data_IF_169122096399
#
_entry.id   IF_169122096399
#
_cell.length_a   1.000
_cell.length_b   1.000
_cell.length_c   1.000
_cell.angle_alpha   90.00
_cell.angle_beta   90.00
_cell.angle_gamma   90.00
#
_symmetry.space_group_name_H-M   'P 1'
#
loop_
_entity.id
_entity.type
_entity.pdbx_description
1 polymer ?
#
# COMPACT_ATOMS: atom_id res chain seq x y z
N UNK A 1 -12.07 0.90 -19.94
CA UNK A 1 -11.90 0.65 -20.91
C UNK A 1 -12.88 -0.10 -22.25
N UNK A 2 -13.60 -0.92 -22.18
CA UNK A 2 -14.48 -1.73 -23.15
C UNK A 2 -15.75 -1.52 -22.55
N UNK A 3 -16.10 -0.92 -21.45
CA UNK A 3 -17.35 -0.13 -21.10
C UNK A 3 -17.10 1.07 -22.05
N UNK A 4 -16.56 1.79 -21.78
CA UNK A 4 -16.07 2.99 -22.86
C UNK A 4 -16.72 2.52 -23.90
N UNK A 5 -16.07 1.27 -24.87
CA UNK A 5 -16.44 1.43 -26.08
C UNK A 5 -17.59 1.25 -26.48
N UNK A 6 -17.80 0.33 -25.32
CA UNK A 6 -19.72 -0.51 -25.24
C UNK A 6 -20.23 1.38 -25.67
N UNK A 7 -20.60 1.90 -24.64
CA UNK A 7 -21.04 3.17 -24.13
C UNK A 7 -21.11 3.70 -25.73
N UNK A 8 -19.89 4.39 -26.40
CA UNK A 8 -19.66 5.22 -27.15
C UNK A 8 -20.67 4.64 -28.54
N UNK A 9 -20.73 3.13 -28.85
CA UNK A 9 -21.09 2.70 -29.33
C UNK A 9 -22.96 2.71 -29.21
N UNK A 10 -23.54 1.81 -28.41
CA UNK A 10 -24.81 2.36 -27.34
C UNK A 10 -25.01 3.90 -28.07
N UNK A 11 -24.29 5.30 -27.55
CA UNK A 11 -24.35 6.39 -28.15
C UNK A 11 -24.36 6.67 -29.62
N UNK A 12 -24.20 6.07 -30.33
CA UNK A 12 -23.84 6.42 -31.83
C UNK A 12 -25.49 5.57 -32.38
N UNK A 13 -25.98 4.35 -31.51
CA UNK A 13 -27.20 4.15 -31.83
C UNK A 13 -28.29 4.91 -31.53
N UNK A 14 -27.95 5.64 -30.57
CA UNK A 14 -29.09 6.60 -29.84
C UNK A 14 -29.53 6.40 -28.65
N UNK A 15 -28.85 6.41 -27.36
CA UNK A 15 -29.22 6.39 -26.14
C UNK A 15 -30.77 7.59 -25.67
N UNK A 16 -31.65 7.03 -25.19
CA UNK A 16 -32.51 7.76 -24.61
C UNK A 16 -31.77 8.88 -23.27
N UNK A 17 -32.41 10.07 -22.94
CA UNK A 17 -32.17 10.57 -22.04
C UNK A 17 -31.52 12.29 -22.76
N UNK A 18 -32.62 13.44 -22.06
CA UNK A 18 -31.71 14.62 -22.57
C UNK A 18 -30.90 15.15 -22.14
N UNK A 19 -29.86 14.61 -21.66
CA UNK A 19 -28.90 15.14 -20.51
C UNK A 19 -27.53 13.53 -21.09
N UNK A 20 -26.31 14.04 -21.08
CA UNK A 20 -24.92 13.31 -20.70
C UNK A 20 -25.13 12.11 -19.78
N UNK A 21 -25.70 12.76 -19.32
CA UNK A 21 -25.82 11.58 -17.83
C UNK A 21 -27.30 10.73 -17.57
N UNK A 22 -28.28 11.39 -18.07
CA UNK A 22 -29.57 10.73 -18.25
C UNK A 22 -29.17 9.59 -19.15
N UNK A 23 -28.50 9.94 -20.38
CA UNK A 23 -28.02 8.91 -21.34
C UNK A 23 -26.94 7.82 -20.85
N UNK A 24 -25.57 8.27 -19.82
CA UNK A 24 -25.10 7.07 -19.19
C UNK A 24 -25.87 6.38 -18.39
N UNK A 25 -27.05 7.00 -17.52
CA UNK A 25 -28.22 5.84 -16.73
C UNK A 25 -28.39 4.86 -17.46
N UNK A 26 -29.59 5.40 -18.37
CA UNK A 26 -30.01 4.89 -19.16
C UNK A 26 -29.34 3.90 -20.09
N UNK A 27 -27.71 3.62 -20.53
CA UNK A 27 -27.18 2.39 -20.77
C UNK A 27 -26.42 1.75 -19.62
N UNK A 28 -26.16 2.09 -18.55
CA UNK A 28 -26.13 1.40 -16.78
C UNK A 28 -27.43 0.46 -16.61
N UNK A 29 -28.31 1.19 -16.91
CA UNK A 29 -29.75 0.20 -17.11
C UNK A 29 -29.95 -0.86 -18.09
N UNK A 30 -29.66 -0.53 -19.20
CA UNK A 30 -29.68 -1.92 -20.31
C UNK A 30 -28.45 -2.54 -19.73
N UNK A 31 -27.27 -2.50 -18.83
CA UNK A 31 -26.80 -3.28 -19.03
C UNK A 31 -27.37 -4.49 -17.84
N UNK A 32 -28.64 -4.49 -17.29
CA UNK A 32 -29.34 -5.17 -16.21
C UNK A 32 -30.29 -6.19 -17.14
N UNK A 33 -30.28 -5.85 -18.77
CA UNK A 33 -31.04 -6.81 -19.29
C UNK A 33 -30.04 -8.03 -19.36
N UNK A 34 -30.57 -9.08 -19.36
CA UNK A 34 -29.36 -10.35 -19.29
C UNK A 34 -28.98 -10.80 -20.97
N UNK A 35 -30.00 -10.55 -21.97
CA UNK A 35 -29.79 -10.57 -23.48
C UNK A 35 -28.45 -9.66 -23.69
N UNK A 36 -28.50 -7.91 -23.52
CA UNK A 36 -27.47 -6.94 -23.56
C UNK A 36 -26.55 -7.24 -22.69
N UNK A 37 -26.48 -7.96 -21.71
CA UNK A 37 -24.90 -8.67 -20.89
C UNK A 37 -24.73 -9.92 -21.40
N UNK A 38 -25.71 -10.56 -22.20
CA UNK A 38 -24.46 -11.87 -22.90
C UNK A 38 -23.98 -11.42 -23.64
N UNK A 39 -24.63 -10.31 -24.34
CA UNK A 39 -23.91 -10.12 -25.87
C UNK A 39 -23.00 -9.51 -25.55
N UNK A 40 -22.51 -8.33 -24.55
CA UNK A 40 -21.37 -7.76 -24.56
C UNK A 40 -20.12 -8.86 -24.09
N UNK A 41 -20.95 -9.77 -22.68
CA UNK A 41 -20.00 -11.23 -22.38
C UNK A 41 -19.31 -11.56 -23.37
N UNK A 42 -19.93 -11.97 -24.97
CA UNK A 42 -19.97 -12.76 -26.15
C UNK A 42 -18.54 -12.54 -26.35
N UNK A 43 -18.95 -10.95 -26.79
CA UNK A 43 -17.47 -9.88 -27.39
C UNK A 43 -16.48 -10.09 -26.98
N UNK A 44 -16.57 -9.54 -25.27
CA UNK A 44 -15.53 -9.74 -24.63
C UNK A 44 -14.89 -11.03 -23.97
N UNK A 45 -15.32 -12.08 -24.48
CA UNK A 45 -14.85 -13.61 -23.25
C UNK A 45 -14.31 -13.67 -23.13
N UNK A 46 -12.65 -13.34 -22.82
CA UNK A 46 -11.52 -12.89 -21.74
C UNK A 46 -11.75 -12.37 -20.72
N UNK A 47 -12.28 -10.97 -20.80
CA UNK A 47 -12.96 -9.99 -20.03
C UNK A 47 -14.19 -10.94 -18.66
N UNK A 48 -14.88 -11.07 -19.46
CA UNK A 48 -15.83 -11.87 -18.73
C UNK A 48 -15.10 -13.10 -17.84
N UNK A 49 -14.36 -13.96 -18.43
CA UNK A 49 -13.67 -14.86 -17.69
C UNK A 49 -12.50 -14.09 -17.06
N UNK A 50 -11.80 -12.79 -16.89
CA UNK A 50 -11.12 -12.64 -15.77
C UNK A 50 -12.55 -11.71 -14.71
N UNK A 51 -13.63 -10.87 -15.25
CA UNK A 51 -13.94 -10.60 -14.16
C UNK A 51 -15.17 -11.20 -13.21
N UNK A 52 -15.06 -12.72 -13.80
CA UNK A 52 -15.83 -14.18 -12.96
C UNK A 52 -14.57 -14.57 -12.19
N UNK A 53 -13.05 -14.47 -12.78
CA UNK A 53 -12.03 -14.92 -11.37
C UNK A 53 -12.13 -13.85 -10.31
N UNK A 54 -12.12 -12.53 -10.71
CA UNK A 54 -11.51 -11.71 -9.75
C UNK A 54 -12.50 -11.74 -8.43
N UNK A 55 -14.36 -11.78 -9.05
CA UNK A 55 -15.20 -11.97 -7.79
C UNK A 55 -14.67 -13.16 -7.23
N UNK A 56 -14.57 -14.72 -7.83
CA UNK A 56 -14.49 -16.00 -7.37
C UNK A 56 -13.00 -15.27 -5.93
N UNK A 57 -12.00 -15.27 -6.66
CA UNK A 57 -10.96 -15.00 -5.84
C UNK A 57 -11.55 -13.70 -4.21
N UNK A 58 -12.20 -12.70 -4.78
CA UNK A 58 -12.56 -11.57 -3.43
C UNK A 58 -13.58 -12.20 -2.83
N UNK A 59 -14.79 -13.20 -3.46
CA UNK A 59 -15.49 -13.90 -2.62
C UNK A 59 -14.66 -14.88 -1.65
N UNK A 60 -14.18 -15.73 -2.01
CA UNK A 60 -13.13 -16.59 -1.22
C UNK A 60 -12.36 -15.91 -0.80
N UNK A 61 -11.63 -14.60 -0.56
CA UNK A 61 -11.06 -14.47 0.82
C UNK A 61 -11.76 -13.54 1.13
N UNK A 62 -12.71 -13.44 1.46
CA UNK A 62 -13.87 -12.12 2.30
C UNK A 62 -14.04 -13.91 3.08
N UNK A 63 -14.35 -14.62 2.44
CA UNK A 63 -15.04 -16.12 3.42
C UNK A 63 -13.83 -16.37 3.97
N UNK A 64 -12.64 -16.28 3.48
CA UNK A 64 -11.51 -17.03 4.18
C UNK A 64 -10.94 -16.26 5.87
N UNK A 65 -11.10 -14.65 5.27
CA UNK A 65 -10.85 -13.58 6.27
C UNK A 65 -12.10 -13.91 7.02
N UNK A 66 -13.03 -14.38 7.35
CA UNK A 66 -14.52 -14.21 8.33
C UNK A 66 -14.11 -15.40 8.84
N UNK A 67 -13.58 -16.68 8.44
CA UNK A 67 -13.24 -17.60 8.66
C UNK A 67 -11.87 -17.80 10.22
N UNK A 68 -10.79 -17.16 9.53
CA UNK A 68 -9.75 -17.02 10.26
C UNK A 68 -9.79 -15.59 11.37
N UNK A 69 -10.74 -14.74 11.27
CA UNK A 69 -11.20 -13.73 12.08
C UNK A 69 -11.56 -14.48 13.58
N UNK A 70 -12.63 -15.48 12.88
CA UNK A 70 -13.32 -16.12 14.17
C UNK A 70 -12.29 -17.13 14.43
N UNK A 71 -11.94 -18.32 14.02
CA UNK A 71 -11.34 -19.06 14.64
C UNK A 71 -10.08 -18.51 15.56
N UNK A 72 -9.03 -17.17 14.86
CA UNK A 72 -8.21 -16.78 16.24
C UNK A 72 -8.92 -15.79 17.70
N UNK A 73 -10.08 -15.15 17.81
CA UNK A 73 -10.45 -14.57 18.33
C UNK A 73 -10.31 -14.78 19.65
N UNK A 74 -10.27 -16.27 20.06
CA UNK A 74 -9.51 -16.63 21.33
C UNK A 74 -8.05 -15.99 21.83
N UNK A 75 -7.71 -16.67 20.45
CA UNK A 75 -5.98 -16.10 20.48
C UNK A 75 -5.28 -14.70 20.52
N UNK A 76 -6.07 -13.87 19.79
CA UNK A 76 -6.32 -12.26 19.85
C UNK A 76 -6.90 -11.74 21.16
N UNK A 77 -7.63 -12.57 21.82
CA UNK A 77 -7.71 -11.98 23.02
C UNK A 77 -6.81 -12.01 23.97
N UNK A 78 -6.32 -13.36 24.20
CA UNK A 78 -4.91 -13.90 24.78
C UNK A 78 -3.73 -12.99 24.35
N UNK A 79 -3.61 -12.68 23.40
CA UNK A 79 -1.93 -12.06 22.77
C UNK A 79 -2.18 -10.66 23.03
N UNK A 80 -3.83 -10.15 23.26
CA UNK A 80 -4.08 -8.59 22.74
C UNK A 80 -4.77 -7.72 24.20
N UNK A 81 -5.37 -8.94 24.46
CA UNK A 81 -6.38 -8.40 25.45
C UNK A 81 -7.68 -8.33 25.13
N UNK A 82 -8.30 -7.69 25.85
CA UNK A 82 -10.49 -7.67 25.36
C UNK A 82 -9.94 -6.80 24.56
N UNK A 83 -10.73 -7.07 23.52
CA UNK A 83 -11.06 -5.66 22.15
C UNK A 83 -12.41 -5.67 22.30
N UNK A 84 -13.43 -6.28 22.67
CA UNK A 84 -14.78 -5.91 22.75
C UNK A 84 -14.97 -6.55 21.38
N UNK A 85 -16.31 -6.38 20.97
CA UNK A 85 -16.97 -6.60 19.49
C UNK A 85 -16.35 -5.84 18.29
N UNK A 86 -16.04 -6.48 17.29
CA UNK A 86 -15.68 -6.04 15.78
C UNK A 86 -16.77 -4.62 15.29
N UNK A 87 -15.88 -3.61 15.52
CA UNK A 87 -16.90 -2.94 14.91
C UNK A 87 -16.89 -2.51 13.51
N UNK A 88 -15.62 -2.62 12.92
CA UNK A 88 -15.65 -2.35 11.42
C UNK A 88 -14.35 -3.13 11.12
N UNK A 89 -14.66 -3.50 9.28
CA UNK A 89 -13.36 -4.16 8.91
C UNK A 89 -13.00 -3.57 7.41
N UNK A 90 -11.70 -2.79 7.39
CA UNK A 90 -11.17 -2.05 5.82
C UNK A 90 -10.02 -3.25 5.57
N UNK A 91 -10.38 -3.37 4.75
CA UNK A 91 -9.46 -4.23 3.31
C UNK A 91 -8.85 -3.01 2.82
N UNK A 92 -7.25 -3.22 2.54
CA UNK A 92 -6.43 -2.95 1.65
C UNK A 92 -6.89 -2.63 0.58
N UNK A 93 -6.66 -1.31 -0.08
CA UNK A 93 -7.25 -1.08 -1.79
C UNK A 93 -6.37 -1.50 -2.82
N UNK A 94 -4.82 -1.34 -2.62
CA UNK A 94 -4.01 -1.63 -3.33
C UNK A 94 -2.85 -2.80 -3.69
N UNK A 95 -2.68 -3.97 -3.11
CA UNK A 95 -1.79 -4.79 -2.59
C UNK A 95 -2.86 -6.03 -2.73
N UNK A 96 -3.07 -6.97 -3.89
CA UNK A 96 -4.23 -8.12 -3.72
C UNK A 96 -2.94 -9.17 -4.10
N UNK A 97 -2.69 -9.99 -2.85
CA UNK A 97 -1.42 -10.96 -3.40
C UNK A 97 -2.27 -12.20 -3.59
N UNK A 98 -1.62 -12.96 -4.17
CA UNK A 98 -2.24 -14.75 -3.86
C UNK A 98 -3.74 -15.46 -4.61
N UNK A 99 -4.47 -14.53 -5.02
CA UNK A 99 -6.20 -14.54 -5.12
C UNK A 99 -6.97 -14.16 -4.92
N UNK A 100 -6.65 -12.45 -4.23
CA UNK A 100 -7.73 -11.52 -3.83
C UNK A 100 -7.38 -11.61 -2.58
N UNK A 101 -6.73 -11.87 -1.58
CA UNK A 101 -5.87 -11.83 -0.16
C UNK A 101 -5.37 -10.64 -0.21
N UNK A 102 -5.52 -9.90 0.82
CA UNK A 102 -5.08 -8.17 1.04
C UNK A 102 -5.27 -8.28 2.90
N UNK A 103 -3.90 -7.37 3.35
CA UNK A 103 -4.14 -6.96 4.07
C UNK A 103 -5.85 -6.03 5.05
N UNK A 104 -5.81 -6.41 6.60
CA UNK A 104 -6.93 -5.79 6.60
C UNK A 104 -7.26 -5.26 7.80
N UNK A 105 -7.41 -3.88 8.10
CA UNK A 105 -7.83 -3.08 9.35
C UNK A 105 -9.16 -3.65 10.07
N UNK A 106 -8.93 -4.22 10.93
CA UNK A 106 -9.98 -4.77 12.10
C UNK A 106 -10.06 -4.09 13.15
N UNK A 107 -10.95 -2.89 13.05
CA UNK A 107 -11.49 -2.01 14.27
C UNK A 107 -12.82 -2.72 15.54
N UNK A 108 -12.04 -2.92 16.61
CA UNK A 108 -13.11 -3.52 17.97
C UNK A 108 -13.01 -2.09 18.70
N UNK A 109 -14.05 -2.33 19.47
CA UNK A 109 -14.49 -1.85 20.28
C UNK A 109 -13.30 -1.02 21.13
N UNK A 110 -12.31 -1.49 21.28
CA UNK A 110 -11.35 -1.24 22.32
C UNK A 110 -9.71 -1.08 21.78
N UNK A 111 -10.07 -1.66 20.47
CA UNK A 111 -8.54 -1.59 19.42
C UNK A 111 -8.86 -1.67 18.09
N UNK A 112 -7.43 -1.80 17.74
CA UNK A 112 -7.08 -2.02 15.72
C UNK A 112 -5.70 -2.77 15.85
N UNK A 113 -6.31 -4.00 14.88
CA UNK A 113 -5.33 -4.68 14.96
C UNK A 113 -5.16 -5.06 13.33
N UNK A 114 -4.01 -5.42 12.90
CA UNK A 114 -3.67 -5.46 11.17
C UNK A 114 -3.34 -6.77 11.08
N UNK A 115 -4.91 -7.86 10.50
CA UNK A 115 -4.68 -9.05 9.39
C UNK A 115 -3.74 -8.94 8.51
N UNK A 116 -2.69 -9.94 8.36
CA UNK A 116 -2.02 -10.09 7.35
C UNK A 116 -2.40 -11.41 6.63
N UNK A 117 -2.83 -11.64 5.40
CA UNK A 117 -2.85 -13.30 4.64
C UNK A 117 -1.67 -14.01 4.49
N UNK A 118 -0.58 -13.49 5.30
CA UNK A 118 0.88 -14.32 5.59
C UNK A 118 1.39 -14.40 6.94
N UNK A 119 2.59 -15.57 7.04
CA UNK A 119 3.37 -15.85 8.53
C UNK A 119 3.82 -14.40 8.63
N UNK A 120 3.65 -14.02 9.78
CA UNK A 120 4.61 -13.19 10.37
C UNK A 120 6.32 -13.81 11.30
N UNK A 121 6.35 -14.48 10.58
CA UNK A 121 7.87 -15.23 10.69
C UNK A 121 8.96 -13.79 10.81
N UNK A 122 8.68 -13.02 9.63
CA UNK A 122 9.76 -11.91 9.30
C UNK A 122 9.77 -11.30 10.17
N UNK A 123 8.61 -10.63 10.35
CA UNK A 123 8.08 -9.70 11.45
C UNK A 123 8.56 -9.68 12.77
N UNK A 124 8.51 -11.37 12.83
CA UNK A 124 8.75 -11.51 14.64
C UNK A 124 10.55 -11.87 14.35
N UNK A 125 11.49 -11.86 13.61
CA UNK A 125 12.61 -12.24 13.46
C UNK A 125 13.51 -10.52 13.71
N UNK A 126 12.33 -9.77 13.00
CA UNK A 126 12.81 -7.83 13.19
C UNK A 126 12.97 -7.93 14.67
N UNK A 127 11.41 -7.97 15.01
CA UNK A 127 11.06 -7.64 16.45
C UNK A 127 12.15 -7.81 17.38
N UNK A 128 12.94 -9.00 16.93
CA UNK A 128 13.52 -9.80 18.06
C UNK A 128 15.24 -8.92 17.90
N UNK A 129 15.16 -8.54 16.53
CA UNK A 129 16.39 -7.55 16.11
C UNK A 129 16.19 -6.57 17.26
N UNK A 130 14.79 -5.60 16.85
CA UNK A 130 14.75 -4.56 17.61
C UNK A 130 15.26 -4.74 18.93
N UNK A 131 14.14 -5.92 19.80
CA UNK A 131 14.66 -6.00 21.37
C UNK A 131 16.11 -6.32 21.71
N UNK A 132 17.07 -6.71 20.54
CA UNK A 132 18.50 -7.25 20.97
C UNK A 132 19.43 -5.58 21.04
N UNK A 133 19.05 -5.05 19.94
CA UNK A 133 19.42 -3.71 19.75
C UNK A 133 18.64 -2.31 21.00
N UNK A 134 18.15 -2.68 21.39
CA UNK A 134 17.50 -1.99 22.60
C UNK A 134 18.09 -2.19 24.02
N UNK A 135 18.21 -3.87 23.95
CA UNK A 135 18.83 -4.40 25.06
C UNK A 135 20.45 -4.35 25.36
N UNK A 136 21.09 -3.68 23.86
CA UNK A 136 22.74 -3.33 24.22
C UNK A 136 23.41 -2.92 24.77
N UNK A 137 22.35 -1.54 25.54
CA UNK A 137 23.19 -0.33 26.13
C UNK A 137 24.05 0.94 25.82
N UNK A 138 23.43 1.98 26.08
CA UNK A 138 23.84 3.36 25.17
C UNK A 138 22.78 3.43 24.36
N UNK A 139 21.90 3.38 24.20
CA UNK A 139 20.84 3.81 23.27
C UNK A 139 20.01 4.69 24.02
N UNK A 140 20.12 5.73 23.87
CA UNK A 140 19.40 7.16 23.79
C UNK A 140 17.74 7.27 23.81
N UNK A 141 17.72 5.87 22.93
CA UNK A 141 15.71 5.86 22.09
C UNK A 141 15.32 4.83 21.67
N UNK A 142 14.92 4.01 22.63
CA UNK A 142 14.86 2.66 22.52
C UNK A 142 13.93 2.97 21.03
N UNK A 143 14.13 1.97 20.18
CA UNK A 143 12.95 1.75 18.63
C UNK A 143 11.82 0.97 19.49
N UNK A 144 10.30 1.12 18.98
CA UNK A 144 9.29 0.71 19.46
C UNK A 144 8.87 -0.45 18.42
N UNK A 145 8.39 -1.63 19.48
CA UNK A 145 8.38 -3.13 19.25
C UNK A 145 7.04 -3.02 19.15
N UNK A 146 6.42 -3.48 18.46
CA UNK A 146 4.50 -3.99 18.15
C UNK A 146 4.58 -5.50 18.44
N UNK A 147 3.32 -5.75 19.18
CA UNK A 147 2.49 -6.58 19.79
C UNK A 147 2.69 -7.65 17.98
N UNK A 148 2.62 -9.16 18.17
CA UNK A 148 2.55 -9.84 16.92
C UNK A 148 2.00 -11.22 17.23
N UNK A 149 1.06 -11.60 16.34
CA UNK A 149 1.14 -12.99 17.14
C UNK A 149 0.87 -13.74 15.22
N UNK A 150 1.86 -14.68 14.69
CA UNK A 150 1.81 -15.36 13.91
C UNK A 150 0.87 -16.49 13.89
N UNK A 151 0.46 -17.20 13.27
CA UNK A 151 -0.53 -18.26 13.11
C UNK A 151 0.43 -19.01 11.60
N UNK A 152 1.53 -18.98 11.40
CA UNK A 152 1.64 -19.50 9.93
C UNK A 152 1.80 -19.02 8.89
N UNK A 153 0.58 -19.56 8.52
CA UNK A 153 -0.19 -19.06 7.06
C UNK A 153 -0.71 -17.78 7.06
N UNK A 154 -0.93 -16.94 7.94
CA UNK A 154 -1.71 -15.81 8.77
C UNK A 154 -1.11 -15.10 9.88
N UNK A 155 -1.53 -13.91 10.23
CA UNK A 155 -1.16 -13.38 11.30
C UNK A 155 -1.53 -11.62 11.55
N UNK A 156 -1.95 -11.62 12.92
CA UNK A 156 -1.90 -10.33 13.16
C UNK A 156 -1.33 -9.21 14.10
N UNK A 157 -0.91 -8.18 13.48
CA UNK A 157 0.03 -6.94 14.33
C UNK A 157 -0.72 -6.01 15.12
N UNK A 158 -0.70 -5.65 16.18
CA UNK A 158 -1.13 -4.06 16.53
C UNK A 158 -0.60 -3.46 15.49
N UNK A 159 -1.81 -2.20 15.28
CA UNK A 159 -2.02 -0.88 14.64
C UNK A 159 -1.09 -0.09 15.29
N UNK A 160 -0.09 0.11 14.79
CA UNK A 160 0.62 1.68 15.34
C UNK A 160 0.04 2.68 14.60
N UNK A 161 -0.75 3.50 15.40
CA UNK A 161 -1.43 4.59 14.58
C UNK A 161 -0.69 5.81 14.89
N UNK A 162 -1.04 6.20 13.57
CA UNK A 162 -0.45 7.59 12.98
C UNK A 162 -0.65 8.43 13.50
N UNK A 163 0.81 9.29 14.47
CA UNK A 163 0.16 10.59 14.98
C UNK A 163 1.30 11.66 14.69
N UNK A 164 0.81 12.71 15.24
CA UNK A 164 1.72 13.96 15.03
C UNK A 164 2.94 14.00 15.85
N UNK A 165 4.33 14.30 15.91
CA UNK A 165 5.27 14.45 16.13
C UNK A 165 5.59 16.08 16.57
N UNK A 166 5.61 15.98 18.01
CA UNK A 166 5.88 17.35 18.55
C UNK A 166 7.44 18.15 18.20
N UNK A 167 7.32 19.53 17.88
CA UNK A 167 9.15 19.77 17.41
C UNK A 167 10.00 19.32 18.50
N UNK A 168 9.70 19.30 19.75
CA UNK A 168 10.80 18.77 20.74
C UNK A 168 11.24 17.07 21.19
N UNK A 169 10.34 16.65 19.72
CA UNK A 169 10.83 15.36 20.06
C UNK A 169 11.35 14.58 18.60
N UNK A 170 11.60 15.78 17.69
CA UNK A 170 11.96 15.31 16.32
C UNK A 170 13.33 14.89 16.40
N UNK A 171 14.29 15.31 16.98
CA UNK A 171 15.71 14.32 17.68
C UNK A 171 15.60 13.14 17.53
N UNK A 172 14.74 12.91 18.83
CA UNK A 172 14.38 11.40 18.97
C UNK A 172 14.01 10.81 17.55
N UNK A 173 13.13 11.21 17.16
CA UNK A 173 12.46 10.59 16.09
C UNK A 173 13.75 10.23 14.97
N UNK A 174 14.70 11.46 14.51
CA UNK A 174 15.34 11.15 13.46
C UNK A 174 16.90 10.43 13.74
N UNK A 175 17.07 10.08 14.99
CA UNK A 175 17.68 9.07 15.45
C UNK A 175 17.15 8.14 15.25
N UNK A 176 15.69 7.40 15.88
CA UNK A 176 15.56 6.34 15.48
C UNK A 176 15.59 5.69 14.37
N UNK A 177 14.91 6.66 12.84
CA UNK A 177 14.98 6.62 11.72
C UNK A 177 16.62 6.10 11.42
N UNK A 178 17.70 6.82 11.60
CA UNK A 178 18.65 6.32 11.63
C UNK A 178 19.37 5.26 12.11
N UNK A 179 18.88 5.10 13.26
CA UNK A 179 18.65 3.38 14.24
C UNK A 179 18.28 2.51 12.87
N UNK A 180 16.86 2.86 12.51
CA UNK A 180 16.37 1.81 11.44
C UNK A 180 17.02 1.64 10.06
N UNK A 181 17.37 2.72 9.81
CA UNK A 181 18.24 2.31 8.34
C UNK A 181 19.54 1.66 9.05
N UNK A 182 20.27 1.96 9.92
CA UNK A 182 21.64 0.74 10.07
C UNK A 182 21.12 -0.60 10.24
N UNK A 183 19.92 -1.25 10.96
CA UNK A 183 19.13 -2.31 11.24
C UNK A 183 18.85 -2.85 9.87
N UNK A 184 18.28 -2.16 9.20
CA UNK A 184 17.58 -2.69 7.62
C UNK A 184 18.45 -2.85 6.98
N UNK A 185 19.78 -1.61 6.43
CA UNK A 185 20.57 -2.24 6.15
C UNK A 185 21.70 -3.05 6.41
N UNK A 186 21.88 -3.71 7.75
CA UNK A 186 22.45 -4.73 7.94
C UNK A 186 22.08 -6.20 7.26
N UNK A 187 20.34 -6.26 7.70
CA UNK A 187 19.59 -6.99 6.93
C UNK A 187 19.07 -7.42 5.98
N UNK A 188 19.80 -6.47 5.04
CA UNK A 188 19.55 -6.36 3.49
C UNK A 188 17.83 -6.03 3.32
N UNK A 189 17.49 -5.42 4.19
CA UNK A 189 16.40 -4.38 3.56
C UNK A 189 16.18 -4.05 3.09
N UNK A 190 15.05 -4.02 1.71
CA UNK A 190 15.14 -2.92 0.89
C UNK A 190 13.15 -2.63 0.66
N UNK A 191 12.89 -1.56 -0.42
CA UNK A 191 11.70 -1.29 -0.50
C UNK A 191 11.04 -0.77 0.79
N UNK A 192 11.58 -0.10 1.76
CA UNK A 192 11.17 0.82 2.34
C UNK A 192 10.35 2.35 2.36
N UNK A 193 9.74 2.23 1.66
CA UNK A 193 8.92 3.67 1.18
C UNK A 193 7.87 3.76 2.42
N UNK A 194 7.22 4.95 2.01
CA UNK A 194 6.59 5.89 3.12
C UNK A 194 5.36 5.02 3.72
N UNK A 195 4.57 4.65 2.74
CA UNK A 195 3.54 3.62 3.17
C UNK A 195 4.01 2.38 4.05
N UNK A 196 5.18 2.28 4.41
CA UNK A 196 5.73 1.12 4.68
C UNK A 196 6.25 1.29 6.27
N UNK A 197 6.48 2.84 6.55
CA UNK A 197 6.90 3.72 7.73
C UNK A 197 5.66 4.43 7.64
N UNK A 198 5.09 4.38 9.33
CA UNK A 198 4.24 4.67 10.50
C UNK A 198 4.68 5.52 11.66
N UNK A 199 4.30 6.83 11.08
CA UNK A 199 5.33 7.96 12.04
C UNK A 199 4.16 7.90 13.13
N UNK A 200 4.16 7.23 14.66
CA UNK A 200 3.28 7.27 15.71
C UNK A 200 4.12 8.13 16.58
N UNK A 201 3.40 9.00 16.17
CA UNK A 201 4.52 10.33 17.03
C UNK A 201 6.06 10.52 17.39
N UNK A 202 6.91 10.55 18.01
CA UNK A 202 8.42 10.41 18.02
C UNK A 202 8.66 8.75 17.44
N UNK A 203 7.80 7.85 17.00
CA UNK A 203 8.24 6.60 17.21
C UNK A 203 7.87 5.98 15.60
N UNK A 204 8.98 6.11 14.95
CA UNK A 204 8.97 5.40 13.57
C UNK A 204 8.72 3.90 13.81
N UNK A 205 7.62 3.42 12.92
CA UNK A 205 7.40 1.50 13.04
C UNK A 205 7.32 1.62 11.50
N UNK A 206 8.30 0.54 11.29
CA UNK A 206 8.21 -0.10 9.89
C UNK A 206 7.39 -1.20 10.24
N UNK A 207 6.42 -1.22 8.99
CA UNK A 207 4.37 -2.48 9.53
C UNK A 207 4.46 -3.14 8.33
N UNK A 208 5.44 -2.77 6.93
CA UNK A 208 5.46 -4.29 6.19
C UNK A 208 7.27 -4.38 6.14
N UNK A 209 7.36 -5.82 6.34
CA UNK A 209 8.72 -6.27 6.38
C UNK A 209 9.11 -7.52 5.34
N UNK A 210 7.98 -7.68 4.47
CA UNK A 210 8.50 -8.77 3.57
C UNK A 210 9.64 -8.63 2.92
N UNK A 211 10.06 -7.70 2.39
CA UNK A 211 11.44 -7.13 1.84
C UNK A 211 12.38 -6.98 2.51
N UNK A 212 12.59 -7.76 3.64
CA UNK A 212 13.62 -7.77 4.33
C UNK A 212 14.81 -9.19 4.06
N UNK A 213 15.23 -9.19 4.72
CA UNK A 213 16.69 -10.43 4.38
C UNK A 213 16.61 -11.28 3.26
N UNK A 214 16.90 -10.22 2.15
CA UNK A 214 16.93 -10.86 0.31
C UNK A 214 18.49 -10.83 0.46
N UNK A 215 18.50 -11.98 -0.61
CA UNK A 215 20.08 -11.88 -1.34
C UNK A 215 20.11 -11.16 -2.40
N UNK A 216 21.56 -10.56 -2.89
CA UNK A 216 21.50 -9.81 -3.78
C UNK A 216 20.81 -10.38 -4.81
N UNK A 217 20.55 -12.14 -5.46
CA UNK A 217 20.28 -12.57 -6.47
C UNK A 217 18.58 -12.53 -6.69
N UNK A 218 18.04 -11.97 -6.07
CA UNK A 218 16.52 -11.65 -5.79
C UNK A 218 16.16 -10.35 -6.19
N UNK A 219 16.98 -9.32 -5.89
CA UNK A 219 16.43 -8.04 -6.34
C UNK A 219 16.04 -7.22 -7.39
N UNK A 220 15.57 -6.62 -7.75
CA UNK A 220 15.15 -5.52 -8.99
C UNK A 220 16.35 -4.93 -9.24
N UNK A 221 16.61 -4.46 -8.67
CA UNK A 221 18.02 -3.46 -8.40
C UNK A 221 19.33 -4.24 -8.65
N UNK A 222 19.55 -4.92 -8.22
CA UNK A 222 20.64 -6.03 -8.90
C UNK A 222 20.40 -6.66 -9.98
N UNK A 223 19.09 -6.63 -11.02
CA UNK A 223 19.25 -6.73 -12.27
C UNK A 223 19.61 -5.76 -13.29
N UNK A 224 19.76 -4.46 -12.71
CA UNK A 224 20.26 -3.48 -13.33
C UNK A 224 21.55 -3.62 -13.28
N UNK A 225 22.53 -4.13 -12.01
CA UNK A 225 23.65 -4.07 -11.76
C UNK A 225 24.30 -5.29 -12.21
N UNK A 226 23.73 -5.91 -12.89
CA UNK A 226 23.86 -6.87 -14.08
C UNK A 226 24.00 -6.22 -15.56
N UNK A 227 23.61 -5.52 -15.66
CA UNK A 227 24.55 -4.35 -17.21
C UNK A 227 25.63 -3.73 -16.53
N UNK A 228 26.60 -4.32 -15.76
CA UNK A 228 27.74 -3.88 -15.23
C UNK A 228 28.18 -2.48 -14.87
N UNK A 229 27.15 -1.51 -14.65
CA UNK A 229 27.66 0.19 -14.01
C UNK A 229 27.73 -0.03 -12.62
N UNK A 230 29.25 0.39 -12.38
CA UNK A 230 29.63 0.29 -10.80
C UNK A 230 29.29 1.38 -10.14
N UNK A 231 28.55 2.13 -10.68
CA UNK A 231 28.12 3.59 -9.74
C UNK A 231 26.85 2.91 -9.12
N UNK A 232 25.78 2.10 -9.91
CA UNK A 232 24.35 1.23 -9.95
C UNK A 232 24.65 0.26 -8.43
N UNK A 233 26.10 -0.70 -8.51
CA UNK A 233 26.09 -1.81 -8.18
C UNK A 233 26.89 -1.09 -6.44
N UNK A 234 27.27 0.06 -6.36
CA UNK A 234 27.87 0.99 -4.99
C UNK A 234 26.61 1.36 -4.55
N UNK A 235 25.00 2.25 -5.04
CA UNK A 235 24.29 2.52 -4.46
C UNK A 235 23.75 1.62 -3.78
N UNK A 236 23.20 0.17 -4.75
CA UNK A 236 22.66 -0.93 -4.21
C UNK A 236 23.45 -1.65 -3.28
N UNK A 237 24.55 -1.55 -2.90
CA UNK A 237 25.23 -1.68 -2.22
C UNK A 237 25.32 -0.87 -0.61
N UNK A 238 24.54 0.26 -0.67
CA UNK A 238 24.83 1.24 0.27
C UNK A 238 23.58 1.50 0.79
N UNK A 239 23.35 2.27 2.00
CA UNK A 239 21.94 2.84 3.09
C UNK A 239 20.81 3.01 1.81
N UNK A 240 21.05 3.76 0.84
CA UNK A 240 19.82 3.81 -0.12
C UNK A 240 19.45 3.00 -1.05
N UNK A 241 19.52 1.58 -0.71
CA UNK A 241 19.05 0.22 -1.07
C UNK A 241 17.89 0.52 -0.10
N UNK A 242 17.62 0.64 1.09
CA UNK A 242 16.72 0.60 1.91
C UNK A 242 15.37 0.97 1.75
N UNK A 243 15.38 2.45 0.82
CA UNK A 243 14.61 3.13 0.67
C UNK A 243 13.90 4.18 1.56
N UNK A 244 14.76 4.03 2.56
CA UNK A 244 14.53 5.01 4.03
C UNK A 244 14.86 6.92 4.11
N UNK A 245 15.65 6.47 2.77
CA UNK A 245 16.50 8.18 2.78
C UNK A 245 16.12 8.88 1.39
N UNK A 246 15.38 10.64 1.06
CA UNK A 246 15.29 10.78 0.66
C UNK A 246 16.44 10.32 -1.13
N UNK A 247 15.15 10.43 -1.84
CA UNK A 247 16.28 10.25 -3.44
C UNK A 247 15.10 9.87 -4.19
N UNK A 248 14.40 10.96 -4.94
CA UNK A 248 13.69 10.97 -6.15
C UNK A 248 13.99 10.11 -7.20
N UNK A 249 12.95 9.25 -7.57
CA UNK A 249 12.80 8.27 -8.56
C UNK A 249 12.78 9.27 -10.13
N UNK A 250 13.87 8.74 -10.95
CA UNK A 250 13.15 9.43 -12.09
C UNK A 250 12.64 8.94 -13.41
N UNK A 251 11.01 9.06 -13.50
CA UNK A 251 10.30 8.51 -14.27
C UNK A 251 10.27 9.63 -15.28
N UNK A 252 10.01 8.17 -16.82
CA UNK A 252 10.18 8.69 -18.25
C UNK A 252 8.62 9.14 -17.54
N UNK A 253 7.82 10.23 -18.41
CA UNK A 253 7.04 11.33 -18.57
C UNK A 253 6.47 10.84 -19.93
N UNK A 254 5.42 10.30 -20.02
CA UNK A 254 4.63 9.71 -21.29
C UNK A 254 3.50 10.86 -21.73
N UNK A 255 3.71 11.21 -20.77
CA UNK A 255 3.09 13.16 -21.93
C UNK A 255 3.71 13.75 -21.83
N UNK A 256 5.07 13.90 -21.33
CA UNK A 256 6.35 15.15 -21.84
C UNK A 256 7.57 14.44 -22.48
N UNK A 257 8.40 14.81 -23.52
CA UNK A 257 9.66 14.86 -23.75
C UNK A 257 10.90 14.58 -22.11
N UNK A 258 10.37 15.58 -20.89
CA UNK A 258 10.94 15.26 -19.95
C UNK A 258 11.01 14.52 -18.84
N UNK A 259 11.63 13.74 -18.28
CA UNK A 259 11.71 13.10 -16.84
C UNK A 259 10.95 14.20 -15.88
N UNK A 260 10.27 12.82 -15.05
CA UNK A 260 9.77 13.66 -13.63
C UNK A 260 10.35 12.82 -12.49
N UNK A 261 10.69 13.63 -11.53
CA UNK A 261 11.56 13.19 -10.40
C UNK A 261 9.97 12.93 -9.26
N UNK A 262 9.80 11.71 -8.43
CA UNK A 262 8.84 11.39 -6.90
C UNK A 262 9.77 11.25 -5.99
N UNK A 263 9.73 11.74 -5.18
CA UNK A 263 10.73 11.04 -3.69
C UNK A 263 9.34 10.19 -2.96
N UNK A 264 9.12 8.87 -3.00
CA UNK A 264 8.64 7.87 -2.21
C UNK A 264 8.83 7.62 -0.60
N UNK A 265 10.24 8.31 -0.18
CA UNK A 265 10.99 7.86 1.22
C UNK A 265 10.22 8.51 2.42
N UNK A 266 10.30 8.27 3.19
CA UNK A 266 9.31 8.21 4.51
C UNK A 266 10.08 9.56 5.03
N UNK A 267 11.31 10.26 4.18
CA UNK A 267 11.29 11.73 5.12
C UNK A 267 11.29 12.24 4.09
N UNK A 268 11.20 12.16 1.96
CA UNK A 268 10.91 13.01 1.26
C UNK A 268 9.93 13.42 0.73
N UNK A 269 8.60 12.48 1.21
CA UNK A 269 7.09 12.42 0.35
C UNK A 269 7.14 13.57 0.67
N UNK A 270 6.30 14.21 -0.57
CA UNK A 270 5.09 15.61 -0.48
C UNK A 270 3.61 15.29 -0.30
N UNK A 271 2.84 16.15 0.00
CA UNK A 271 1.61 15.74 -0.59
C UNK A 271 1.34 16.47 -1.91
N UNK A 272 0.52 15.67 -2.81
CA UNK A 272 0.23 16.24 -4.10
C UNK A 272 1.47 15.33 -5.24
N UNK A 273 2.04 14.03 -4.96
CA UNK A 273 3.09 13.68 -5.76
C UNK A 273 2.07 13.05 -6.74
N UNK A 274 2.86 12.95 -7.89
CA UNK A 274 1.89 12.36 -9.10
C UNK A 274 2.33 11.02 -9.44
N UNK A 275 1.49 10.28 -9.65
CA UNK A 275 1.71 8.78 -9.82
C UNK A 275 2.89 8.43 -10.77
N UNK A 276 3.90 7.18 -10.04
CA UNK A 276 4.82 6.89 -10.86
C UNK A 276 5.11 6.47 -12.33
N UNK A 277 3.58 5.56 -12.96
CA UNK A 277 3.67 5.17 -13.95
C UNK A 277 2.14 5.98 -14.10
N UNK A 278 1.31 5.79 -15.70
CA UNK A 278 0.10 6.44 -16.12
C UNK A 278 -0.64 4.93 -16.02
N UNK A 279 -1.76 5.84 -15.04
CA UNK A 279 -2.81 4.84 -14.81
C UNK A 279 -3.75 4.81 -15.54
N UNK A 280 -5.01 3.99 -15.32
CA UNK A 280 -6.15 4.04 -15.99
C UNK A 280 -7.32 5.01 -15.73
N UNK A 281 -7.17 6.21 -16.18
CA UNK A 281 -8.17 7.38 -15.46
C UNK A 281 -9.43 7.57 -16.43
N UNK A 282 -10.64 7.67 -15.96
CA UNK A 282 -12.05 7.87 -16.75
C UNK A 282 -12.24 9.53 -16.45
N UNK A 283 -12.01 10.12 -17.81
CA UNK A 283 -12.60 10.85 -18.36
C UNK A 283 -14.08 11.47 -18.69
N UNK A 284 -14.73 12.48 -18.14
CA UNK A 284 -16.20 12.49 -17.98
C UNK A 284 -17.13 11.35 -17.42
N UNK A 285 -16.41 11.06 -16.30
CA UNK A 285 -17.31 9.81 -15.54
C UNK A 285 -18.51 10.29 -15.68
N UNK A 286 -19.39 8.66 -15.05
CA UNK A 286 -21.08 8.92 -15.02
C UNK A 286 -21.79 10.15 -16.33
N UNK A 287 -21.32 10.12 -17.53
CA UNK A 287 -21.89 10.62 -18.55
C UNK A 287 -21.70 9.78 -20.36
N UNK A 288 -22.53 9.96 -20.59
CA UNK A 288 -22.60 9.36 -22.20
C UNK A 288 -20.96 9.64 -23.04
N UNK A 289 -20.48 10.62 -22.28
CA UNK A 289 -18.92 10.88 -23.15
C UNK A 289 -17.85 9.94 -22.21
N UNK A 290 -18.20 9.35 -21.78
CA UNK A 290 -17.07 8.84 -20.65
C UNK A 290 -16.29 8.27 -21.95
N UNK A 291 -14.92 8.46 -21.36
CA UNK A 291 -13.50 8.10 -21.86
C UNK A 291 -12.52 7.57 -20.90
N UNK A 292 -12.11 6.18 -21.53
CA UNK A 292 -10.77 5.50 -20.73
C UNK A 292 -9.58 5.66 -21.38
N UNK A 293 -8.63 6.67 -20.61
CA UNK A 293 -7.06 6.76 -20.72
C UNK A 293 -6.52 6.32 -19.71
N UNK A 294 -4.88 6.32 -20.39
CA UNK A 294 -3.96 6.23 -19.25
C UNK A 294 -3.37 7.91 -19.56
N UNK A 295 -3.42 8.00 -17.68
CA UNK A 295 -3.32 9.44 -17.32
C UNK A 295 -2.84 9.32 -15.83
N UNK A 296 -2.23 10.42 -15.48
CA UNK A 296 -1.32 10.59 -14.66
C UNK A 296 -2.41 10.92 -12.96
N UNK A 297 -2.20 10.76 -12.13
CA UNK A 297 -3.14 11.68 -10.65
C UNK A 297 -2.51 11.65 -9.88
N UNK A 298 -2.88 12.49 -8.87
CA UNK A 298 -2.46 12.65 -7.61
C UNK A 298 -2.63 12.21 -6.80
N UNK A 299 -1.66 11.59 -6.29
CA UNK A 299 -1.07 10.54 -4.95
C UNK A 299 -1.34 10.99 -4.25
N UNK A 300 -2.36 11.59 -2.77
CA UNK A 300 -2.26 11.80 -1.42
C UNK A 300 -1.16 11.77 -0.76
N UNK A 301 -0.96 12.18 0.18
CA UNK A 301 0.58 11.88 1.11
C UNK A 301 -0.07 11.15 1.91
N UNK A 302 0.87 10.15 2.33
CA UNK A 302 0.67 8.71 3.22
C UNK A 302 0.14 8.81 4.80
N UNK A 303 -1.11 8.90 5.10
CA UNK A 303 -1.52 8.73 6.10
C UNK A 303 -0.52 8.69 7.44
N UNK A 304 0.39 7.76 7.66
CA UNK A 304 1.45 7.32 8.19
C UNK A 304 2.48 8.14 8.32
N UNK A 305 2.76 9.44 7.27
CA UNK A 305 3.78 10.47 7.05
C UNK A 305 3.66 10.91 8.36
N UNK A 306 5.34 11.42 8.65
CA UNK A 306 5.71 12.53 9.77
C UNK A 306 4.93 13.84 9.62
N UNK A 307 4.55 14.02 10.60
CA UNK A 307 4.32 15.48 10.51
C UNK A 307 4.46 16.13 12.09
N UNK A 308 4.03 17.40 11.58
CA UNK A 308 3.72 18.57 13.11
C UNK A 308 2.55 18.49 13.73
N UNK A 309 1.88 18.87 15.04
CA UNK A 309 0.56 18.89 15.29
C UNK A 309 -0.57 19.99 14.91
N UNK A 310 0.49 21.39 14.06
CA UNK A 310 -0.51 21.87 12.56
C UNK A 310 -0.37 21.32 11.63
N UNK A 311 -0.30 19.93 11.25
CA UNK A 311 -0.46 19.12 9.83
C UNK A 311 1.12 19.82 9.12
N UNK A 312 1.56 20.46 9.39
CA UNK A 312 3.21 20.75 8.34
C UNK A 312 4.02 19.33 8.55
N UNK A 313 4.82 19.54 7.32
CA UNK A 313 6.52 18.89 7.32
C UNK A 313 7.55 19.33 7.91
N UNK A 314 7.70 18.81 9.32
CA UNK A 314 9.44 18.79 9.56
C UNK A 314 10.10 19.01 8.26
N UNK A 315 11.16 20.09 8.83
CA UNK A 315 12.59 19.68 7.85
C UNK A 315 13.24 19.30 8.68
N UNK A 316 13.90 18.06 8.35
CA UNK A 316 15.17 17.09 8.52
C UNK A 316 16.10 17.86 8.98
N UNK A 317 16.93 19.32 8.45
CA UNK A 317 17.87 19.90 8.33
C UNK A 317 17.84 20.99 9.91
N UNK A 318 16.13 20.89 10.54
CA UNK A 318 15.84 22.52 11.32
C UNK A 318 16.27 21.40 12.53
#
# INVERSE_FOLDING_TARGET
>A
PALARELAAARRRGLPGDTPERRYDAFTESLRDPAEARRIWAEYPVLAGQAARLLDAWTNARAAFARDLAADLPALTAAFGDLGAVAGVRFGSEETHRGGRTVALVRFERGTLVYKPRSLAVDQCFDRLLGWFNASGGVPHPLRRIRLLDRGDRGWSEYAEPAPCAPERLPAFFWRMGALLALTHAVHGYDLHADNVIAAGADPVVVDLEALFHTEGTQPVARRARLGDPAAERLAASVLRTGLLPGPLVMPDTGTELPFGVDISPLGTAPGRRSLIPTPVVEHAGTDRMRAGLGYWDVPAPAGRLRLPDGGTPDPRA
#
